data_IF_457392262235
#
_entry.id   IF_457392262235
#
_cell.length_a   1.000
_cell.length_b   1.000
_cell.length_c   1.000
_cell.angle_alpha   90.00
_cell.angle_beta   90.00
_cell.angle_gamma   90.00
#
_symmetry.space_group_name_H-M   'P 1'
#
loop_
_entity.id
_entity.type
_entity.pdbx_description
1 polymer ?
2 non-polymer ?
3 water ?
#
# COMPACT_ATOMS: atom_id res chain seq x y z
N UNK A 18 20.82 -7.39 -12.46
CA UNK A 18 20.38 -8.25 -13.61
C UNK A 18 19.18 -9.12 -13.18
N UNK A 19 19.29 -9.79 -12.03
CA UNK A 19 18.26 -10.72 -11.53
C UNK A 19 16.86 -10.10 -11.36
N UNK A 20 16.82 -8.78 -11.15
CA UNK A 20 15.55 -8.02 -11.02
C UNK A 20 14.82 -7.68 -12.34
N UNK A 21 15.46 -7.98 -13.46
CA UNK A 21 14.85 -7.82 -14.78
C UNK A 21 13.95 -9.02 -15.13
N UNK A 22 14.23 -10.18 -14.52
CA UNK A 22 13.42 -11.41 -14.73
C UNK A 22 12.51 -11.69 -13.51
N UNK A 23 12.81 -11.02 -12.40
CA UNK A 23 12.14 -11.20 -11.11
C UNK A 23 10.81 -10.44 -10.95
N UNK A 24 9.74 -11.16 -10.62
CA UNK A 24 8.40 -10.58 -10.53
C UNK A 24 8.19 -9.84 -9.21
N UNK A 25 7.25 -8.90 -9.22
CA UNK A 25 6.85 -8.18 -8.02
C UNK A 25 6.28 -9.10 -6.96
N UNK A 26 5.64 -10.20 -7.38
CA UNK A 26 5.10 -11.21 -6.49
C UNK A 26 6.12 -11.57 -5.43
N UNK A 27 7.40 -11.54 -5.82
CA UNK A 27 8.46 -12.05 -4.93
C UNK A 27 8.80 -11.09 -3.79
N UNK A 28 8.49 -9.80 -3.92
CA UNK A 28 8.83 -8.85 -2.84
C UNK A 28 7.68 -8.09 -2.21
N UNK A 29 6.44 -8.38 -2.64
CA UNK A 29 5.27 -7.75 -2.05
C UNK A 29 5.03 -8.20 -0.59
N UNK A 30 4.31 -7.39 0.17
CA UNK A 30 3.73 -7.86 1.40
C UNK A 30 2.54 -8.62 0.87
N UNK A 31 2.45 -9.92 1.18
CA UNK A 31 1.29 -10.70 0.71
C UNK A 31 -0.06 -10.31 1.37
N UNK A 32 -1.15 -10.48 0.61
CA UNK A 32 -2.51 -10.19 1.03
C UNK A 32 -2.71 -10.52 2.50
N UNK A 33 -2.27 -11.70 2.95
CA UNK A 33 -2.60 -12.11 4.32
C UNK A 33 -1.92 -11.27 5.38
N UNK A 34 -0.73 -10.74 5.06
CA UNK A 34 0.07 -9.94 6.03
C UNK A 34 -0.13 -8.45 5.86
N UNK A 35 -0.79 -8.07 4.79
CA UNK A 35 -1.06 -6.67 4.51
C UNK A 35 -2.07 -6.13 5.53
N UNK A 36 -1.80 -4.96 6.05
CA UNK A 36 -2.79 -4.32 6.90
C UNK A 36 -3.59 -3.24 6.20
N UNK A 37 -4.90 -3.44 6.15
CA UNK A 37 -5.86 -2.52 5.58
C UNK A 37 -6.62 -1.87 6.71
N UNK A 38 -6.84 -0.57 6.60
CA UNK A 38 -7.80 0.09 7.42
C UNK A 38 -9.13 -0.05 6.72
N UNK A 39 -10.13 -0.66 7.34
CA UNK A 39 -11.45 -0.75 6.69
C UNK A 39 -12.23 0.54 6.96
N UNK A 40 -13.10 0.96 6.05
CA UNK A 40 -13.84 2.20 6.32
C UNK A 40 -14.72 2.09 7.57
N UNK A 41 -15.09 0.88 7.97
CA UNK A 41 -15.93 0.69 9.13
C UNK A 41 -15.17 0.42 10.41
N UNK A 42 -13.85 0.48 10.41
CA UNK A 42 -13.09 0.27 11.66
C UNK A 42 -13.32 1.40 12.65
N UNK A 43 -13.31 1.09 13.95
CA UNK A 43 -13.45 2.10 14.95
C UNK A 43 -12.16 2.86 14.98
N UNK A 44 -12.23 4.04 15.56
CA UNK A 44 -11.05 4.88 15.70
C UNK A 44 -10.07 4.26 16.68
N UNK A 45 -10.59 3.59 17.70
CA UNK A 45 -9.73 2.91 18.65
C UNK A 45 -8.89 1.86 17.93
N UNK A 46 -9.53 1.08 17.07
CA UNK A 46 -8.85 0.00 16.36
C UNK A 46 -7.75 0.54 15.48
N UNK A 47 -8.02 1.65 14.81
CA UNK A 47 -7.07 2.28 13.90
C UNK A 47 -5.81 2.73 14.65
N UNK A 48 -5.98 3.45 15.74
CA UNK A 48 -4.82 3.88 16.51
C UNK A 48 -4.08 2.68 17.04
N UNK A 49 -4.80 1.65 17.45
CA UNK A 49 -4.12 0.46 17.99
C UNK A 49 -3.21 -0.19 16.93
N UNK A 50 -3.68 -0.26 15.68
CA UNK A 50 -2.87 -0.86 14.63
C UNK A 50 -1.77 0.10 14.18
N UNK A 51 -2.02 1.40 13.98
CA UNK A 51 -0.90 2.34 13.69
C UNK A 51 0.22 2.27 14.72
N UNK A 52 -0.14 2.15 15.98
CA UNK A 52 0.85 2.08 17.05
C UNK A 52 1.72 0.81 16.97
N UNK A 53 1.10 -0.35 16.80
CA UNK A 53 1.80 -1.65 16.75
C UNK A 53 2.66 -1.82 15.51
N UNK A 54 2.08 -1.47 14.37
CA UNK A 54 2.73 -1.55 13.05
C UNK A 54 3.69 -0.38 12.81
N UNK A 55 4.81 -0.62 12.16
CA UNK A 55 5.82 0.44 12.10
C UNK A 55 5.79 1.20 10.79
N UNK A 56 4.61 1.59 10.35
CA UNK A 56 4.34 1.79 8.92
C UNK A 56 3.67 3.15 8.69
N UNK A 57 3.90 3.75 7.53
CA UNK A 57 3.53 5.15 7.29
C UNK A 57 2.33 5.34 6.38
N UNK A 58 2.11 4.38 5.49
CA UNK A 58 1.04 4.48 4.50
C UNK A 58 0.14 3.23 4.54
N UNK A 59 -1.17 3.44 4.72
CA UNK A 59 -2.07 2.31 4.83
C UNK A 59 -3.14 2.39 3.78
N UNK A 60 -3.33 1.30 3.06
CA UNK A 60 -4.49 1.16 2.25
C UNK A 60 -5.77 1.14 3.08
N UNK A 61 -6.84 1.67 2.49
CA UNK A 61 -8.14 1.70 3.04
C UNK A 61 -9.01 0.78 2.15
N UNK A 62 -9.75 -0.11 2.81
CA UNK A 62 -10.65 -1.08 2.19
C UNK A 62 -12.08 -0.92 2.60
N UNK A 63 -12.99 -1.24 1.70
CA UNK A 63 -14.41 -1.35 1.98
C UNK A 63 -14.70 -2.83 2.02
N UNK A 64 -15.07 -3.30 3.20
CA UNK A 64 -15.54 -4.68 3.42
C UNK A 64 -14.45 -5.74 3.39
N UNK A 65 -13.75 -5.86 2.27
CA UNK A 65 -12.69 -6.84 2.10
C UNK A 65 -11.46 -6.26 1.40
N UNK A 66 -10.38 -7.02 1.40
CA UNK A 66 -9.11 -6.54 0.90
C UNK A 66 -9.07 -6.44 -0.66
N UNK A 67 -10.14 -6.88 -1.34
CA UNK A 67 -10.21 -6.76 -2.82
C UNK A 67 -10.93 -5.50 -3.30
N UNK A 68 -11.50 -4.77 -2.35
CA UNK A 68 -12.13 -3.48 -2.66
C UNK A 68 -11.33 -2.38 -2.00
N UNK A 69 -10.19 -2.04 -2.60
CA UNK A 69 -9.37 -0.94 -2.12
C UNK A 69 -9.92 0.40 -2.58
N UNK A 70 -10.10 1.33 -1.66
CA UNK A 70 -10.56 2.67 -1.98
C UNK A 70 -9.41 3.68 -2.25
N UNK A 71 -8.24 3.40 -1.69
CA UNK A 71 -7.10 4.31 -1.85
C UNK A 71 -6.19 4.04 -0.69
N UNK A 72 -5.39 5.01 -0.29
CA UNK A 72 -4.62 4.85 0.92
C UNK A 72 -4.57 6.11 1.74
N UNK A 73 -4.07 5.97 2.95
CA UNK A 73 -3.94 7.10 3.79
C UNK A 73 -2.58 7.08 4.39
N UNK A 74 -2.11 8.28 4.74
CA UNK A 74 -0.83 8.46 5.40
C UNK A 74 -1.07 8.72 6.87
N UNK A 75 -0.22 8.14 7.69
CA UNK A 75 -0.35 8.18 9.13
C UNK A 75 -0.44 9.64 9.72
N UNK A 76 0.23 10.61 9.11
CA UNK A 76 0.29 11.97 9.68
C UNK A 76 -1.03 12.67 9.56
N UNK A 77 -1.61 12.48 8.39
CA UNK A 77 -2.96 12.91 8.12
C UNK A 77 -3.98 12.31 9.10
N UNK A 78 -3.92 11.01 9.36
CA UNK A 78 -4.83 10.38 10.30
C UNK A 78 -4.70 11.05 11.67
N UNK A 79 -3.45 11.21 12.12
CA UNK A 79 -3.17 11.68 13.47
C UNK A 79 -3.58 13.15 13.56
N UNK A 80 -3.27 13.95 12.54
CA UNK A 80 -3.72 15.35 12.55
C UNK A 80 -5.25 15.48 12.60
N UNK A 81 -6.00 14.59 11.95
CA UNK A 81 -7.46 14.65 12.06
C UNK A 81 -7.87 14.43 13.49
N UNK A 82 -7.28 13.43 14.12
CA UNK A 82 -7.78 12.99 15.40
C UNK A 82 -7.43 14.01 16.46
N UNK A 83 -6.23 14.56 16.35
CA UNK A 83 -5.76 15.53 17.29
C UNK A 83 -6.55 16.82 17.15
N UNK A 84 -6.68 17.31 15.92
CA UNK A 84 -7.33 18.59 15.70
C UNK A 84 -8.86 18.53 15.96
N UNK A 85 -9.52 17.45 15.54
CA UNK A 85 -11.00 17.35 15.63
C UNK A 85 -11.62 16.24 16.46
N UNK A 86 -10.80 15.35 17.01
CA UNK A 86 -11.28 14.15 17.70
C UNK A 86 -12.23 13.34 16.84
N UNK A 87 -11.94 13.28 15.55
CA UNK A 87 -12.65 12.42 14.66
C UNK A 87 -11.82 12.14 13.39
N UNK A 88 -11.85 10.90 12.95
CA UNK A 88 -11.21 10.50 11.73
C UNK A 88 -12.28 10.41 10.66
N UNK A 89 -12.04 11.15 9.56
CA UNK A 89 -12.88 11.15 8.36
C UNK A 89 -12.04 10.66 7.13
N UNK A 90 -12.02 9.36 6.87
CA UNK A 90 -11.07 8.78 5.89
C UNK A 90 -11.14 9.40 4.48
N UNK A 91 -12.37 9.62 4.04
CA UNK A 91 -12.66 10.21 2.73
C UNK A 91 -11.95 11.54 2.47
N UNK A 92 -11.74 12.32 3.52
CA UNK A 92 -11.11 13.65 3.40
C UNK A 92 -9.57 13.58 3.28
N UNK A 93 -8.98 12.43 3.60
CA UNK A 93 -7.51 12.27 3.54
C UNK A 93 -7.10 11.14 2.63
N UNK A 94 -8.09 10.55 1.97
CA UNK A 94 -7.87 9.38 1.11
C UNK A 94 -7.06 9.81 -0.12
N UNK A 95 -5.97 9.10 -0.37
CA UNK A 95 -5.02 9.37 -1.48
C UNK A 95 -5.02 8.19 -2.47
N UNK A 96 -4.86 8.47 -3.76
CA UNK A 96 -5.02 7.45 -4.81
C UNK A 96 -3.90 6.41 -4.80
N UNK A 97 -4.24 5.17 -5.20
CA UNK A 97 -3.22 4.14 -5.46
C UNK A 97 -3.23 3.76 -6.95
N UNK A 98 -2.19 3.03 -7.34
CA UNK A 98 -2.13 2.36 -8.63
C UNK A 98 -2.20 0.84 -8.41
N UNK A 99 -2.61 0.12 -9.44
CA UNK A 99 -2.66 -1.35 -9.39
C UNK A 99 -1.69 -1.86 -10.41
N UNK A 100 -0.87 -2.82 -10.00
CA UNK A 100 0.04 -3.50 -10.91
C UNK A 100 -0.14 -5.01 -10.79
N UNK A 101 0.17 -5.71 -11.86
CA UNK A 101 0.10 -7.17 -11.89
C UNK A 101 1.27 -7.79 -11.17
N UNK A 102 1.00 -8.94 -10.56
CA UNK A 102 2.02 -9.68 -9.79
C UNK A 102 3.15 -10.27 -10.69
N UNK A 103 2.91 -10.30 -12.00
CA UNK A 103 3.88 -10.77 -13.01
C UNK A 103 4.68 -9.61 -13.60
N UNK A 104 4.39 -8.38 -13.20
CA UNK A 104 5.28 -7.29 -13.60
C UNK A 104 6.62 -7.53 -12.96
N UNK A 105 7.69 -7.31 -13.71
CA UNK A 105 9.05 -7.46 -13.17
C UNK A 105 9.39 -6.25 -12.31
N UNK A 106 10.29 -6.43 -11.35
CA UNK A 106 10.60 -5.36 -10.40
C UNK A 106 11.04 -4.04 -11.05
N UNK A 107 11.76 -4.09 -12.17
CA UNK A 107 12.24 -2.87 -12.87
C UNK A 107 11.12 -2.08 -13.59
N UNK A 108 10.15 -2.80 -14.14
CA UNK A 108 9.02 -2.16 -14.81
C UNK A 108 8.01 -1.63 -13.80
N UNK A 109 7.96 -2.25 -12.63
CA UNK A 109 7.23 -1.72 -11.50
C UNK A 109 7.76 -0.35 -11.07
N UNK A 110 9.07 -0.24 -10.94
CA UNK A 110 9.64 1.03 -10.52
C UNK A 110 9.33 2.10 -11.57
N UNK A 111 9.56 1.76 -12.85
CA UNK A 111 9.31 2.66 -13.97
C UNK A 111 7.89 3.19 -13.87
N UNK A 112 6.93 2.28 -13.67
CA UNK A 112 5.51 2.58 -13.64
C UNK A 112 5.15 3.52 -12.49
N UNK A 113 5.54 3.13 -11.28
CA UNK A 113 5.21 3.89 -10.07
C UNK A 113 5.94 5.20 -10.10
N UNK A 114 7.17 5.20 -10.62
CA UNK A 114 7.89 6.44 -10.76
C UNK A 114 7.06 7.38 -11.68
N UNK A 115 6.58 6.85 -12.82
CA UNK A 115 5.84 7.66 -13.83
C UNK A 115 4.57 8.29 -13.28
N UNK A 116 3.83 7.52 -12.46
CA UNK A 116 2.56 7.98 -11.85
C UNK A 116 2.72 8.86 -10.61
N UNK A 117 3.95 8.99 -10.11
CA UNK A 117 4.25 9.89 -8.99
C UNK A 117 3.65 9.46 -7.63
N UNK A 118 3.58 8.15 -7.42
CA UNK A 118 2.98 7.56 -6.21
C UNK A 118 4.06 6.76 -5.48
N UNK A 119 3.81 6.38 -4.23
CA UNK A 119 4.79 5.62 -3.44
C UNK A 119 4.33 4.20 -3.08
N UNK A 120 3.13 3.83 -3.52
CA UNK A 120 2.45 2.65 -3.04
C UNK A 120 1.62 2.02 -4.14
N UNK A 121 1.82 0.72 -4.35
CA UNK A 121 1.07 -0.03 -5.38
C UNK A 121 0.31 -1.21 -4.78
N UNK A 122 -0.95 -1.32 -5.17
CA UNK A 122 -1.68 -2.53 -4.89
C UNK A 122 -1.32 -3.52 -5.96
N UNK A 123 -0.93 -4.71 -5.54
CA UNK A 123 -0.55 -5.73 -6.48
C UNK A 123 -1.72 -6.70 -6.74
N UNK A 124 -1.99 -7.05 -8.00
CA UNK A 124 -3.24 -7.70 -8.38
C UNK A 124 -2.95 -9.06 -9.01
N UNK A 125 -3.81 -10.04 -8.71
CA UNK A 125 -3.61 -11.40 -9.21
C UNK A 125 -4.23 -11.55 -10.60
N UNK A 126 -4.21 -12.77 -11.12
CA UNK A 126 -4.70 -13.09 -12.45
C UNK A 126 -6.23 -13.17 -12.50
N UNK A 127 -6.90 -12.99 -11.35
CA UNK A 127 -8.36 -13.03 -11.27
C UNK A 127 -8.94 -11.68 -10.90
N UNK A 128 -8.10 -10.65 -10.84
CA UNK A 128 -8.56 -9.31 -10.47
C UNK A 128 -8.80 -9.17 -8.97
N UNK A 129 -8.02 -9.88 -8.18
CA UNK A 129 -8.12 -9.78 -6.73
C UNK A 129 -6.84 -9.17 -6.22
N UNK A 130 -6.86 -8.75 -4.96
CA UNK A 130 -5.67 -8.17 -4.36
C UNK A 130 -4.74 -9.31 -3.97
N UNK A 131 -3.54 -9.36 -4.54
CA UNK A 131 -2.60 -10.37 -4.09
C UNK A 131 -1.59 -9.79 -3.13
N UNK A 132 -1.47 -8.47 -3.08
CA UNK A 132 -0.64 -7.89 -2.03
C UNK A 132 -0.38 -6.41 -2.23
N UNK A 133 0.64 -5.91 -1.56
CA UNK A 133 0.94 -4.49 -1.60
C UNK A 133 2.46 -4.34 -1.59
N UNK A 134 2.94 -3.28 -2.23
CA UNK A 134 4.38 -3.04 -2.36
C UNK A 134 4.62 -1.54 -2.45
N UNK A 135 5.73 -1.14 -1.87
CA UNK A 135 6.11 0.26 -1.72
C UNK A 135 7.28 0.58 -2.64
N UNK A 136 7.45 1.86 -2.95
CA UNK A 136 8.58 2.27 -3.74
C UNK A 136 9.91 1.93 -3.08
N UNK A 137 10.02 2.12 -1.77
CA UNK A 137 11.22 1.70 -1.02
C UNK A 137 11.53 0.18 -1.03
N UNK A 138 10.52 -0.65 -0.86
CA UNK A 138 10.66 -2.07 -1.03
C UNK A 138 11.33 -2.34 -2.37
N UNK A 139 10.93 -1.62 -3.40
CA UNK A 139 11.41 -1.92 -4.74
C UNK A 139 12.84 -1.40 -4.97
N UNK A 140 13.14 -0.20 -4.51
CA UNK A 140 14.52 0.35 -4.58
C UNK A 140 15.48 -0.53 -3.74
N UNK A 141 15.04 -0.92 -2.54
CA UNK A 141 15.80 -1.82 -1.66
C UNK A 141 16.24 -3.10 -2.40
N UNK A 142 15.29 -3.75 -3.06
CA UNK A 142 15.60 -4.89 -3.90
C UNK A 142 16.60 -4.61 -5.07
N UNK A 143 16.38 -3.54 -5.83
CA UNK A 143 17.26 -3.24 -6.97
C UNK A 143 18.72 -2.94 -6.58
N UNK A 144 18.93 -2.11 -5.56
CA UNK A 144 20.27 -1.73 -5.12
C UNK A 144 20.95 -2.96 -4.55
N UNK A 145 20.16 -3.90 -4.07
CA UNK A 145 20.68 -5.20 -3.75
C UNK A 145 21.55 -5.77 -4.87
N UNK A 146 21.05 -5.80 -6.11
CA UNK A 146 21.78 -6.47 -7.17
C UNK A 146 23.00 -5.66 -7.65
N UNK A 147 23.17 -4.42 -7.19
CA UNK A 147 24.32 -3.60 -7.67
C UNK A 147 25.43 -3.44 -6.60
X LIG B 1 -8.16 -8.81 8.11
X LIG B 1 -8.29 -10.20 8.67
X LIG B 1 -8.72 -8.83 6.71
X LIG B 1 -8.96 -7.78 8.87
X LIG B 1 -6.69 -8.46 8.14
#
# INVERSE_FOLDING_TARGET
SNAGLIDESEQRLVDNIFEFEEKKIREIMVPRTDMVCIYESDSEEKILAILKEEGVTRYPVCRKNKDDILGFVHIRDLYNQKINENKIELEEILRDIIYISENLTIDKALERIRKEKLQLAIVVDEYGGTSGVVTIEDILEEIVGEIQ
PO4 P O1 O2 O3 O4
#
